data_IF_365206468226
#
_entry.id   IF_365206468226
#
_cell.length_a   1.000
_cell.length_b   1.000
_cell.length_c   1.000
_cell.angle_alpha   90.00
_cell.angle_beta   90.00
_cell.angle_gamma   90.00
#
_symmetry.space_group_name_H-M   'P 1'
#
loop_
_entity.id
_entity.type
_entity.pdbx_description
1 polymer ?
#
# COMPACT_ATOMS: atom_id res chain seq x y z
N UNK A 1 21.61 3.39 -0.93
CA UNK A 1 20.80 3.28 -2.04
C UNK A 1 19.98 4.44 -2.36
N UNK A 2 19.58 5.35 -3.25
CA UNK A 2 19.12 6.44 -3.21
C UNK A 2 17.62 5.94 -3.27
N UNK A 3 17.15 5.44 -4.25
CA UNK A 3 15.89 5.07 -4.81
C UNK A 3 15.14 3.46 -4.63
N UNK A 4 15.54 3.40 -2.90
CA UNK A 4 14.86 2.24 -2.40
C UNK A 4 14.47 2.21 -1.14
N UNK A 5 13.06 1.59 -1.35
CA UNK A 5 12.19 2.66 -0.40
C UNK A 5 11.37 1.14 0.48
N UNK A 6 11.40 1.41 1.88
CA UNK A 6 10.50 0.03 2.45
C UNK A 6 9.34 0.44 3.36
N UNK A 7 8.64 -0.64 3.69
CA UNK A 7 7.65 -0.35 4.25
C UNK A 7 8.23 -2.35 5.52
N UNK A 8 7.83 -1.82 6.74
CA UNK A 8 8.17 -2.79 7.75
C UNK A 8 7.28 -2.92 8.82
N UNK A 9 6.50 -3.81 8.68
CA UNK A 9 5.54 -4.02 9.76
C UNK A 9 5.46 -5.36 11.22
N UNK A 10 5.50 -5.09 12.07
CA UNK A 10 5.15 -5.92 12.85
C UNK A 10 3.69 -6.14 14.18
N UNK A 11 2.91 -6.65 14.31
CA UNK A 11 2.02 -6.73 14.75
C UNK A 11 1.96 -7.78 15.85
N UNK A 12 1.70 -7.52 17.28
CA UNK A 12 1.69 -9.01 18.06
C UNK A 12 0.56 -8.88 19.40
N UNK A 13 0.45 -7.70 19.60
CA UNK A 13 -0.34 -7.09 20.90
C UNK A 13 -1.57 -6.67 19.98
N UNK A 14 -2.42 -7.89 20.30
CA UNK A 14 -4.02 -8.32 20.00
C UNK A 14 -4.62 -8.42 21.35
N UNK A 15 -6.04 -6.91 20.92
CA UNK A 15 -6.78 -7.24 22.13
C UNK A 15 -7.84 -8.47 21.87
N UNK A 16 -8.26 -8.59 20.90
CA UNK A 16 -9.40 -9.19 20.72
C UNK A 16 -9.36 -11.20 20.37
N UNK A 17 -8.04 -11.34 19.69
CA UNK A 17 -7.38 -12.55 19.32
C UNK A 17 -6.30 -12.60 20.62
N UNK A 18 -5.68 -13.92 20.24
CA UNK A 18 -4.51 -14.20 20.92
C UNK A 18 -3.37 -13.24 20.55
N UNK A 19 -2.23 -13.18 21.22
CA UNK A 19 -1.25 -12.68 21.10
C UNK A 19 -0.47 -13.42 20.39
N UNK A 20 0.46 -12.58 19.39
CA UNK A 20 1.85 -13.48 18.78
C UNK A 20 2.87 -13.22 19.87
N UNK A 21 3.91 -14.50 19.63
CA UNK A 21 5.38 -14.10 20.76
C UNK A 21 5.81 -12.56 20.06
N UNK A 22 6.51 -12.02 21.09
CA UNK A 22 7.07 -11.01 21.08
C UNK A 22 8.33 -10.74 19.56
N UNK A 23 8.79 -12.82 18.89
CA UNK A 23 9.33 -12.87 18.16
C UNK A 23 8.51 -11.91 16.86
N UNK A 24 7.50 -11.49 16.51
CA UNK A 24 6.86 -11.09 15.73
C UNK A 24 7.46 -9.13 15.21
N UNK A 25 7.55 -9.16 16.98
CA UNK A 25 8.40 -7.73 16.45
C UNK A 25 9.64 -7.53 16.51
N UNK A 26 10.01 -8.68 16.97
CA UNK A 26 11.58 -8.73 17.16
C UNK A 26 11.91 -9.17 15.27
N UNK A 27 11.54 -9.96 14.58
CA UNK A 27 11.21 -9.82 13.27
C UNK A 27 11.49 -8.40 12.47
N UNK A 28 10.68 -7.81 13.02
CA UNK A 28 10.19 -6.41 12.09
C UNK A 28 11.20 -5.61 12.19
N UNK A 29 11.63 -5.46 13.74
CA UNK A 29 12.71 -5.10 14.41
C UNK A 29 14.44 -5.15 13.44
N UNK A 30 14.59 -6.35 13.32
CA UNK A 30 15.71 -7.28 12.32
C UNK A 30 15.60 -6.97 11.14
N UNK A 31 14.64 -6.96 10.45
CA UNK A 31 14.27 -6.77 8.74
C UNK A 31 14.65 -4.89 8.71
N UNK A 32 14.08 -4.06 9.73
CA UNK A 32 14.38 -3.04 9.47
C UNK A 32 16.22 -2.39 9.68
N UNK A 33 16.80 -3.05 10.85
CA UNK A 33 18.35 -2.79 10.72
C UNK A 33 18.99 -3.11 9.81
N UNK A 34 18.27 -4.39 9.32
CA UNK A 34 18.99 -4.71 8.00
C UNK A 34 19.19 -4.24 6.52
N UNK A 35 17.75 -3.49 6.32
CA UNK A 35 17.75 -2.70 5.45
C UNK A 35 18.65 -1.72 5.59
N UNK A 36 18.55 -0.87 6.71
CA UNK A 36 18.98 0.69 6.62
C UNK A 36 20.95 0.40 7.02
N UNK A 37 21.09 -0.64 7.34
CA UNK A 37 22.96 -1.34 7.47
C UNK A 37 23.51 -1.02 6.37
N UNK A 38 24.20 -0.42 5.62
CA UNK A 38 24.78 0.15 4.93
C UNK A 38 26.08 -0.52 4.72
N UNK A 39 26.53 -1.60 5.24
CA UNK A 39 27.51 -2.71 4.94
C UNK A 39 26.45 -4.05 4.49
N UNK A 40 24.85 -4.02 4.11
CA UNK A 40 23.96 -4.57 3.93
C UNK A 40 23.10 -4.33 2.60
N UNK A 41 22.53 -3.74 3.48
CA UNK A 41 21.21 -3.18 2.31
C UNK A 41 21.25 -1.89 2.15
N UNK A 42 22.17 -1.07 2.94
CA UNK A 42 22.48 0.22 2.32
C UNK A 42 20.85 1.30 2.24
N UNK A 43 20.03 0.53 2.66
CA UNK A 43 18.72 2.09 2.60
C UNK A 43 18.70 3.24 3.04
N UNK A 44 18.41 4.28 2.33
CA UNK A 44 18.16 5.74 2.99
C UNK A 44 17.34 5.06 4.35
N UNK A 45 17.87 5.72 5.70
CA UNK A 45 16.92 5.32 6.70
C UNK A 45 15.51 6.27 6.95
N UNK A 46 15.88 7.14 5.87
CA UNK A 46 14.44 8.69 5.57
C UNK A 46 13.74 7.62 4.45
N UNK A 47 13.95 6.54 4.21
CA UNK A 47 13.59 5.88 2.96
C UNK A 47 12.21 4.36 3.42
N UNK A 48 13.00 4.33 4.85
CA UNK A 48 12.25 3.17 5.46
C UNK A 48 11.25 3.66 6.55
N UNK A 49 10.24 2.91 6.52
CA UNK A 49 9.30 3.25 7.36
C UNK A 49 8.93 2.06 8.53
N UNK A 50 9.41 1.76 9.97
CA UNK A 50 8.79 0.93 10.60
C UNK A 50 7.60 1.30 11.34
N UNK A 51 6.64 0.05 11.29
CA UNK A 51 5.35 0.61 11.67
C UNK A 51 5.43 -0.72 13.32
N UNK A 52 4.92 -0.75 14.14
CA UNK A 52 5.13 -1.84 15.36
C UNK A 52 4.03 -1.19 16.57
N UNK A 53 3.17 -2.55 15.96
CA UNK A 53 1.95 -2.61 17.03
C UNK A 53 0.96 -1.26 17.05
N UNK A 54 0.64 -0.97 17.92
CA UNK A 54 0.05 0.44 18.32
C UNK A 54 0.09 1.55 17.11
N UNK A 55 1.49 1.57 16.71
CA UNK A 55 1.69 2.14 15.74
C UNK A 55 0.97 1.98 14.32
N UNK A 56 1.21 0.48 13.75
CA UNK A 56 0.48 -0.18 12.87
C UNK A 56 -0.77 0.31 13.00
N UNK A 57 -1.34 1.28 12.58
CA UNK A 57 -3.31 1.51 12.60
C UNK A 57 -3.48 1.76 11.13
N UNK A 58 -4.50 1.14 11.00
CA UNK A 58 -4.75 1.44 9.65
C UNK A 58 -4.65 2.52 8.82
N UNK A 59 -4.64 3.44 9.41
CA UNK A 59 -4.32 5.25 8.79
C UNK A 59 -3.32 5.17 8.45
N UNK A 60 -1.88 4.89 9.67
CA UNK A 60 -0.91 4.98 9.71
C UNK A 60 -0.15 3.71 8.37
N UNK A 61 -0.96 2.47 8.22
CA UNK A 61 -0.45 1.66 7.02
C UNK A 61 -0.85 1.97 5.68
N UNK A 62 -1.97 2.64 5.45
CA UNK A 62 -2.96 3.51 4.57
C UNK A 62 -1.50 4.33 4.03
N UNK A 63 -1.10 5.25 4.94
CA UNK A 63 -0.93 6.55 4.52
C UNK A 63 0.70 6.21 4.25
N UNK A 64 1.23 5.25 4.96
CA UNK A 64 2.51 4.64 4.14
C UNK A 64 2.76 3.82 3.02
N UNK A 65 2.09 3.40 2.53
CA UNK A 65 1.53 2.65 1.33
C UNK A 65 1.23 3.74 0.14
N UNK A 66 0.45 4.74 0.55
CA UNK A 66 0.42 5.97 -0.74
C UNK A 66 1.60 6.57 -0.40
N UNK A 67 2.37 6.97 0.32
CA UNK A 67 3.59 7.59 0.52
C UNK A 67 4.96 6.74 -0.33
N UNK A 68 4.74 5.48 -0.05
CA UNK A 68 5.70 5.00 -0.98
C UNK A 68 5.25 4.91 -2.39
N UNK A 69 4.11 4.80 -3.16
CA UNK A 69 3.77 5.03 -4.16
C UNK A 69 3.62 6.13 -4.88
N UNK A 70 3.78 6.99 -4.02
CA UNK A 70 3.91 8.61 -4.51
C UNK A 70 5.57 8.91 -4.65
N UNK A 71 6.19 8.78 -3.72
CA UNK A 71 7.88 8.45 -3.69
C UNK A 71 8.78 7.26 -4.78
N UNK A 72 7.98 6.40 -5.04
CA UNK A 72 8.31 5.35 -6.34
C UNK A 72 8.49 5.79 -7.40
N UNK A 73 9.33 5.66 -8.25
CA UNK A 73 9.50 6.12 -9.89
C UNK A 73 9.65 4.25 -10.42
N UNK A 74 10.15 4.42 -11.85
CA UNK A 74 10.02 3.47 -12.64
C UNK A 74 11.32 2.61 -12.22
N UNK A 75 12.70 2.83 -12.05
CA UNK A 75 13.87 2.40 -11.13
C UNK A 75 13.61 2.42 -9.89
N UNK A 76 12.59 2.79 -8.92
CA UNK A 76 12.70 2.80 -7.42
C UNK A 76 12.70 0.87 -7.17
N UNK A 77 13.24 0.51 -6.24
CA UNK A 77 12.85 -0.64 -5.50
C UNK A 77 12.32 -0.69 -4.55
N UNK A 78 10.99 -1.44 -4.02
CA UNK A 78 10.18 -1.09 -3.06
C UNK A 78 10.11 -2.52 -2.45
N UNK A 79 10.37 -2.34 -1.03
CA UNK A 79 10.39 -3.57 -0.04
C UNK A 79 9.06 -3.57 0.95
N UNK A 80 8.41 -4.72 1.16
CA UNK A 80 7.16 -4.49 2.12
C UNK A 80 7.44 -5.92 2.99
N UNK A 81 7.00 -5.79 4.27
CA UNK A 81 7.49 -6.75 5.17
C UNK A 81 6.43 -6.64 5.90
N UNK A 82 5.66 -7.93 6.06
CA UNK A 82 4.83 -7.60 7.18
C UNK A 82 4.54 -9.18 7.86
N UNK A 83 4.76 -8.76 9.50
CA UNK A 83 4.70 -10.27 10.78
C UNK A 83 3.64 -9.96 11.17
N UNK A 84 2.52 -10.60 11.02
CA UNK A 84 0.99 -10.67 12.03
C UNK A 84 0.23 -11.78 11.92
N UNK A 85 -0.86 -11.36 12.49
CA UNK A 85 -1.68 -12.37 12.07
C UNK A 85 -2.63 -12.11 11.06
N UNK A 86 -2.31 -13.47 10.07
CA UNK A 86 -3.46 -13.82 8.73
C UNK A 86 -4.56 -14.06 8.83
N UNK A 87 -5.89 -13.49 7.92
CA UNK A 87 -6.87 -13.30 8.12
C UNK A 87 -7.53 -13.90 6.54
N UNK A 88 -8.00 -15.32 6.34
CA UNK A 88 -8.78 -15.59 5.64
C UNK A 88 -10.37 -14.81 5.57
N UNK A 89 -10.89 -13.87 5.30
CA UNK A 89 -12.26 -13.46 4.78
C UNK A 89 -13.10 -14.47 3.65
N UNK A 90 -13.97 -15.43 3.71
CA UNK A 90 -14.42 -15.73 2.59
C UNK A 90 -15.30 -15.10 2.04
N UNK A 91 -15.58 -13.90 1.88
CA UNK A 91 -15.69 -13.13 1.49
C UNK A 91 -14.79 -12.52 -0.05
N UNK A 92 -13.70 -12.77 0.47
CA UNK A 92 -12.35 -12.47 -0.80
C UNK A 92 -12.84 -13.10 -1.90
N UNK A 93 -13.97 -13.04 -2.88
CA UNK A 93 -13.75 -12.96 -4.35
C UNK A 93 -12.95 -11.94 -4.55
N UNK A 94 -11.74 -12.11 -5.38
CA UNK A 94 -10.69 -11.07 -5.99
C UNK A 94 -11.93 -10.04 -6.10
N UNK A 95 -11.65 -8.62 -6.01
CA UNK A 95 -12.09 -7.66 -6.71
C UNK A 95 -11.21 -7.51 -7.95
N UNK A 96 -11.36 -8.37 -8.85
CA UNK A 96 -11.96 -8.44 -9.96
C UNK A 96 -12.82 -6.93 -9.81
N UNK A 97 -12.62 -6.09 -10.05
CA UNK A 97 -13.60 -5.10 -10.75
C UNK A 97 -14.30 -5.61 -11.61
N UNK A 98 -15.94 -6.04 -11.42
CA UNK A 98 -16.72 -6.69 -12.55
C UNK A 98 -16.46 -5.31 -13.35
N UNK A 99 -16.61 -5.62 -14.36
CA UNK A 99 -16.54 -4.68 -15.34
C UNK A 99 -17.37 -3.45 -15.28
N UNK A 100 -18.72 -3.86 -14.56
CA UNK A 100 -19.74 -2.97 -14.06
C UNK A 100 -19.03 -2.27 -13.00
N UNK A 101 -18.61 -2.01 -12.04
CA UNK A 101 -17.69 -2.01 -10.85
C UNK A 101 -16.83 -0.75 -11.43
N UNK A 102 -15.68 -1.43 -12.75
CA UNK A 102 -14.79 -0.06 -12.95
C UNK A 102 -15.38 0.56 -14.00
N UNK A 103 -16.83 0.62 -14.61
CA UNK A 103 -17.24 0.90 -15.35
C UNK A 103 -17.87 2.14 -14.44
N UNK A 104 -18.75 1.89 -13.13
CA UNK A 104 -19.07 3.40 -12.50
C UNK A 104 -18.06 4.24 -11.79
N UNK A 105 -16.80 3.51 -11.24
CA UNK A 105 -15.99 4.36 -11.00
C UNK A 105 -15.09 5.25 -12.21
N UNK A 106 -15.30 4.50 -13.41
CA UNK A 106 -14.22 5.00 -14.40
C UNK A 106 -15.50 6.49 -15.07
N UNK A 107 -16.89 6.03 -14.85
CA UNK A 107 -18.00 6.87 -15.88
C UNK A 107 -17.93 8.34 -14.78
N UNK A 108 -18.32 8.25 -13.74
CA UNK A 108 -17.79 9.93 -12.86
C UNK A 108 -16.75 10.82 -13.25
N UNK A 109 -15.23 10.12 -13.29
CA UNK A 109 -14.35 10.69 -13.67
C UNK A 109 -14.39 10.58 -15.61
N UNK A 110 -14.88 10.02 -15.84
CA UNK A 110 -14.55 9.99 -17.66
C UNK A 110 -15.92 11.14 -18.20
N UNK A 111 -16.72 11.22 -17.27
CA UNK A 111 -18.00 12.28 -17.62
C UNK A 111 -17.25 13.37 -17.21
N UNK A 112 -17.07 13.72 -16.52
CA UNK A 112 -15.81 15.02 -16.16
C UNK A 112 -15.40 15.95 -17.35
N UNK A 113 -14.44 14.10 -17.76
CA UNK A 113 -13.40 14.81 -18.76
C UNK A 113 -14.18 14.97 -20.41
N UNK A 114 -15.07 13.55 -20.29
CA UNK A 114 -15.95 13.97 -22.10
C UNK A 114 -16.76 15.38 -21.72
N UNK A 115 -16.79 15.48 -20.50
CA UNK A 115 -18.14 16.90 -20.54
C UNK A 115 -17.05 18.34 -21.00
N UNK A 116 -15.80 18.61 -19.93
CA UNK A 116 -15.13 19.10 -20.03
C UNK A 116 -14.39 19.73 -21.13
N UNK A 117 -13.56 18.23 -22.02
CA UNK A 117 -12.59 18.42 -22.73
C UNK A 117 -13.09 18.76 -24.42
N UNK A 118 -12.60 20.04 -24.96
CA UNK A 118 -12.89 20.76 -26.26
C UNK A 118 -12.56 20.06 -27.66
N UNK A 119 -11.61 19.11 -27.29
CA UNK A 119 -10.99 18.22 -28.34
C UNK A 119 -12.01 16.59 -28.36
N UNK A 120 -13.38 16.27 -27.36
CA UNK A 120 -14.05 15.06 -27.95
C UNK A 120 -15.15 15.75 -28.50
N UNK A 121 -15.48 14.57 -29.55
CA UNK A 121 -16.30 14.85 -30.21
C UNK A 121 -17.71 14.66 -29.91
N UNK A 122 -18.81 15.28 -30.17
CA UNK A 122 -20.22 15.13 -29.41
C UNK A 122 -20.93 13.87 -29.23
N UNK A 123 -20.71 12.42 -30.10
CA UNK A 123 -20.94 11.53 -29.52
C UNK A 123 -20.14 10.64 -28.74
N UNK A 124 -19.25 10.89 -28.05
CA UNK A 124 -18.19 10.34 -27.35
C UNK A 124 -18.72 10.63 -26.21
N UNK A 125 -19.30 11.80 -25.92
CA UNK A 125 -20.09 12.47 -24.73
C UNK A 125 -21.09 11.56 -23.89
N UNK A 126 -21.92 10.37 -24.74
CA UNK A 126 -22.98 9.71 -24.38
C UNK A 126 -22.24 8.52 -24.01
N UNK A 127 -20.97 8.16 -23.97
CA UNK A 127 -20.31 6.66 -23.68
C UNK A 127 -20.77 6.29 -22.09
N UNK A 128 -21.37 7.33 -21.04
CA UNK A 128 -21.26 6.95 -20.00
C UNK A 128 -23.07 7.68 -19.86
N UNK A 129 -24.14 6.39 -19.39
CA UNK A 129 -25.25 7.45 -19.32
C UNK A 129 -25.30 7.88 -17.90
#
# INVERSE_FOLDING_TARGET
MDNAHALVVGIANYEKINKLPDTVLNDAQTIYDLLIDSHHCGYSQDNVKLLKDGAATKTALSQALTNLAQQSNQDATVFIYISSHGGQNDSSGLRTFNLDELLIHSCSWLQDYLSNNPHVNNSDRSLCP
#
